data_IF_828489100692
#
_entry.id   IF_828489100692
#
_cell.length_a   1.000
_cell.length_b   1.000
_cell.length_c   1.000
_cell.angle_alpha   90.00
_cell.angle_beta   90.00
_cell.angle_gamma   90.00
#
_symmetry.space_group_name_H-M   'P 1'
#
loop_
_entity.id
_entity.type
_entity.pdbx_description
1 polymer ?
#
# COMPACT_ATOMS: atom_id res chain seq x y z
N UNK A 1 -1.79 -56.33 -7.66
CA UNK A 1 -1.03 -55.24 -8.67
C UNK A 1 -2.48 -54.40 -8.09
N UNK A 2 -2.01 -53.74 -7.82
CA UNK A 2 -2.82 -52.25 -6.72
C UNK A 2 -2.12 -50.85 -7.85
N UNK A 3 -3.12 -49.94 -8.52
CA UNK A 3 -2.66 -49.39 -9.39
C UNK A 3 -1.70 -47.83 -9.05
N UNK A 4 -0.94 -47.50 -9.90
CA UNK A 4 -0.41 -46.00 -9.78
C UNK A 4 -1.25 -44.88 -9.57
N UNK A 5 -1.48 -44.70 -8.05
CA UNK A 5 -2.25 -43.70 -7.96
C UNK A 5 -1.19 -42.36 -7.66
N UNK A 6 -0.74 -41.94 -9.45
CA UNK A 6 0.06 -40.53 -9.33
C UNK A 6 -0.93 -39.79 -9.73
N UNK A 7 -1.90 -39.51 -9.00
CA UNK A 7 -3.06 -38.76 -8.55
C UNK A 7 -2.29 -37.60 -8.07
N UNK A 8 -2.22 -36.42 -8.78
CA UNK A 8 -1.90 -34.88 -8.38
C UNK A 8 -2.64 -34.55 -6.96
N UNK A 9 -1.60 -34.59 -5.87
CA UNK A 9 -2.83 -33.99 -4.90
C UNK A 9 -3.59 -32.55 -5.05
N UNK A 10 -4.97 -32.37 -4.64
CA UNK A 10 -5.29 -31.17 -5.23
C UNK A 10 -4.83 -29.61 -4.82
N UNK A 11 -4.39 -29.64 -3.48
CA UNK A 11 -3.63 -28.54 -2.99
C UNK A 11 -2.31 -28.11 -3.99
N UNK A 12 -1.23 -29.43 -4.51
CA UNK A 12 -0.37 -29.36 -5.35
C UNK A 12 -0.58 -28.62 -6.70
N UNK A 13 -1.89 -29.49 -7.22
CA UNK A 13 -2.28 -28.73 -8.17
C UNK A 13 -2.74 -27.24 -8.07
N UNK A 14 -3.37 -26.96 -7.30
CA UNK A 14 -3.59 -25.63 -6.66
C UNK A 14 -2.24 -24.75 -6.83
N UNK A 15 -1.10 -24.74 -5.95
CA UNK A 15 -0.08 -24.18 -5.58
C UNK A 15 0.96 -24.03 -7.80
N UNK A 16 0.62 -25.44 -7.96
CA UNK A 16 0.92 -25.13 -9.53
C UNK A 16 0.46 -24.18 -10.00
N UNK A 17 -1.10 -24.05 -10.28
CA UNK A 17 -1.77 -23.09 -11.16
C UNK A 17 -1.28 -21.51 -10.54
N UNK A 18 -1.33 -21.33 -9.05
CA UNK A 18 -0.79 -20.02 -8.52
C UNK A 18 0.69 -19.51 -9.12
N UNK A 19 1.30 -20.82 -9.07
CA UNK A 19 2.89 -20.45 -9.36
C UNK A 19 3.15 -20.08 -11.10
N UNK A 20 2.21 -20.70 -11.85
CA UNK A 20 2.02 -19.93 -13.36
C UNK A 20 1.65 -19.10 -13.61
N UNK A 21 0.28 -18.44 -13.14
CA UNK A 21 -0.18 -17.32 -12.86
C UNK A 21 1.07 -16.11 -12.32
N UNK A 22 1.28 -16.62 -11.33
CA UNK A 22 2.48 -15.71 -10.87
C UNK A 22 3.95 -15.21 -11.78
N UNK A 23 4.27 -16.43 -12.22
CA UNK A 23 5.16 -16.55 -13.41
C UNK A 23 4.46 -15.31 -14.72
N UNK A 24 3.76 -15.51 -15.32
CA UNK A 24 3.19 -15.00 -15.81
C UNK A 24 2.53 -13.55 -16.04
N UNK A 25 2.47 -12.93 -14.59
CA UNK A 25 2.43 -11.60 -14.09
C UNK A 25 4.04 -10.71 -14.25
N UNK A 26 4.92 -11.91 -13.62
CA UNK A 26 6.59 -11.30 -13.14
C UNK A 26 6.78 -11.07 -15.22
N UNK A 27 6.43 -11.47 -15.98
CA UNK A 27 7.06 -11.42 -17.17
C UNK A 27 6.32 -10.01 -17.54
N UNK A 28 5.16 -10.10 -17.53
CA UNK A 28 4.57 -8.67 -17.87
C UNK A 28 5.36 -7.44 -16.92
N UNK A 29 5.24 -7.79 -15.55
CA UNK A 29 5.93 -6.66 -15.21
C UNK A 29 7.26 -6.35 -15.60
N UNK A 30 7.85 -6.95 -16.01
CA UNK A 30 9.79 -6.98 -16.35
C UNK A 30 9.31 -6.13 -18.10
N UNK A 31 8.48 -6.56 -18.73
CA UNK A 31 7.89 -5.93 -19.96
C UNK A 31 7.32 -4.35 -19.74
N UNK A 32 6.87 -3.96 -18.21
CA UNK A 32 6.47 -2.53 -18.67
C UNK A 32 7.81 -1.65 -17.72
N UNK A 33 7.89 -0.98 -18.87
CA UNK A 33 9.08 0.66 -18.49
C UNK A 33 8.39 1.01 -17.28
N UNK A 34 9.12 1.46 -16.10
CA UNK A 34 8.83 2.53 -15.16
C UNK A 34 8.62 3.89 -15.71
N UNK A 35 7.18 4.33 -16.06
CA UNK A 35 7.10 5.68 -16.66
C UNK A 35 6.83 6.30 -15.31
N UNK A 36 8.50 7.29 -14.63
CA UNK A 36 7.78 8.28 -13.59
C UNK A 36 7.44 9.38 -14.56
N UNK A 37 6.36 9.58 -14.53
CA UNK A 37 5.76 10.37 -14.49
C UNK A 37 4.71 10.85 -13.47
N UNK A 38 5.42 12.20 -12.75
CA UNK A 38 4.88 13.12 -12.46
C UNK A 38 3.35 13.53 -12.70
N UNK A 39 2.17 12.78 -12.01
CA UNK A 39 1.38 13.44 -12.77
C UNK A 39 0.31 14.41 -11.63
N UNK A 40 0.28 15.38 -12.61
CA UNK A 40 -0.78 16.60 -12.69
C UNK A 40 -1.91 16.26 -12.11
N UNK A 41 -2.33 17.43 -11.41
CA UNK A 41 -3.28 17.70 -10.89
C UNK A 41 -4.77 17.78 -11.83
N UNK A 42 -6.02 16.70 -10.72
CA UNK A 42 -7.10 16.85 -11.68
C UNK A 42 -7.37 15.20 -11.31
N UNK A 43 -8.32 14.65 -10.81
CA UNK A 43 -9.09 13.01 -10.35
C UNK A 43 -8.80 12.67 -9.11
N UNK A 44 -9.71 12.43 -8.15
CA UNK A 44 -8.62 10.75 -7.72
C UNK A 44 -8.89 9.77 -8.10
N UNK A 45 -7.86 9.52 -8.40
CA UNK A 45 -7.13 7.73 -8.61
C UNK A 45 -5.93 7.90 -7.22
N UNK A 46 -6.76 8.31 -6.00
CA UNK A 46 -5.84 7.94 -4.98
C UNK A 46 -5.65 6.91 -4.63
N UNK A 47 -4.53 6.59 -3.72
CA UNK A 47 -4.82 5.16 -3.23
C UNK A 47 -5.83 5.22 -2.71
N UNK A 48 -6.52 3.82 -2.28
CA UNK A 48 -7.19 3.50 -1.05
C UNK A 48 -6.51 3.10 0.01
N UNK A 49 -7.03 4.02 0.90
CA UNK A 49 -6.03 3.78 2.56
C UNK A 49 -7.05 3.74 4.00
N UNK A 50 -6.35 2.75 4.63
CA UNK A 50 -7.67 2.19 5.65
C UNK A 50 -6.55 1.76 6.90
N UNK A 51 -6.94 2.28 8.17
CA UNK A 51 -6.74 2.18 9.31
C UNK A 51 -6.98 0.78 9.55
N UNK A 52 -5.61 0.26 10.05
CA UNK A 52 -6.02 -0.82 10.87
C UNK A 52 -6.10 -1.34 12.52
N UNK A 53 -4.92 -0.44 12.47
CA UNK A 53 -4.44 -0.12 14.23
C UNK A 53 -4.16 0.56 14.83
N UNK A 54 -4.38 1.47 15.55
CA UNK A 54 -3.16 2.61 16.30
C UNK A 54 -2.54 2.12 18.09
N UNK A 55 -1.79 1.71 17.94
CA UNK A 55 -1.35 1.14 18.98
C UNK A 55 -0.76 2.28 19.94
N UNK A 56 -0.51 3.39 19.20
CA UNK A 56 -0.20 4.73 19.98
C UNK A 56 -0.43 5.78 19.10
N UNK A 57 -0.53 6.92 20.07
CA UNK A 57 -0.73 8.74 19.50
C UNK A 57 -0.48 8.79 18.00
N UNK A 58 1.15 7.65 18.32
CA UNK A 58 2.45 8.44 17.36
C UNK A 58 2.79 7.47 16.62
N UNK A 59 1.99 6.50 16.27
CA UNK A 59 2.04 5.11 15.18
C UNK A 59 0.79 3.99 15.16
N UNK A 60 0.69 4.15 13.76
CA UNK A 60 -0.39 3.60 13.10
C UNK A 60 0.10 2.57 11.96
N UNK A 61 -0.78 1.64 12.10
CA UNK A 61 -1.02 0.11 10.94
C UNK A 61 -1.68 0.43 10.14
N UNK A 62 -1.63 0.54 8.90
CA UNK A 62 -2.29 0.89 7.63
C UNK A 62 -2.25 0.06 6.28
N UNK A 63 -3.63 -0.40 5.88
CA UNK A 63 -3.39 -0.65 4.03
C UNK A 63 -3.66 0.08 3.43
N UNK A 64 -2.72 0.04 2.49
CA UNK A 64 -2.60 0.70 1.26
C UNK A 64 -3.18 -0.41 0.26
N UNK A 65 -3.67 0.76 -0.99
CA UNK A 65 -3.62 -0.36 -1.92
C UNK A 65 -3.63 1.14 -3.16
N UNK A 66 -2.67 1.15 -3.77
CA UNK A 66 -2.72 2.15 -5.07
C UNK A 66 -2.01 1.25 -6.44
N UNK A 67 -2.61 1.59 -7.70
CA UNK A 67 -2.49 0.65 -8.82
C UNK A 67 -1.06 1.04 -9.62
N UNK A 68 -0.16 2.21 -9.07
CA UNK A 68 0.53 2.71 -9.28
C UNK A 68 1.82 2.85 -8.58
N UNK A 69 1.53 2.78 -7.17
CA UNK A 69 2.36 2.79 -5.80
C UNK A 69 2.06 1.21 -5.21
N UNK A 70 1.96 0.63 -5.50
CA UNK A 70 2.01 -0.72 -5.31
C UNK A 70 0.71 -1.30 -3.86
N UNK A 71 0.46 -2.12 -3.19
CA UNK A 71 -0.01 -2.92 -2.23
C UNK A 71 0.64 -3.59 -0.73
N UNK A 72 0.19 -2.44 0.06
CA UNK A 72 0.37 -2.79 1.25
C UNK A 72 -0.62 -3.68 2.20
N UNK A 73 -0.40 -4.39 2.76
CA UNK A 73 -1.38 -4.90 3.53
C UNK A 73 -1.68 -4.26 5.06
N UNK A 74 -0.27 -4.17 5.85
CA UNK A 74 -0.32 -3.87 6.86
C UNK A 74 1.24 -3.08 7.32
N UNK A 75 1.56 -1.88 6.80
CA UNK A 75 1.85 -0.98 6.41
C UNK A 75 2.33 -0.40 8.44
N UNK A 76 3.30 -0.24 8.77
CA UNK A 76 3.49 1.07 9.81
C UNK A 76 3.89 2.20 9.67
N UNK A 77 3.09 3.05 10.06
CA UNK A 77 3.05 4.90 9.66
C UNK A 77 3.35 5.89 11.08
N UNK A 78 4.49 6.38 10.86
CA UNK A 78 4.48 7.27 12.30
C UNK A 78 4.23 8.94 12.14
N UNK A 79 4.25 9.48 13.23
CA UNK A 79 3.67 10.93 13.50
C UNK A 79 4.93 11.41 13.07
N UNK A 80 4.77 12.46 12.47
CA UNK A 80 5.73 13.78 12.21
C UNK A 80 5.24 14.68 11.68
N UNK A 81 6.24 16.10 11.43
CA UNK A 81 5.46 17.19 10.98
C UNK A 81 5.70 17.08 9.65
N UNK A 82 4.63 17.85 8.82
CA UNK A 82 4.66 17.94 7.01
C UNK A 82 6.09 19.20 6.99
N UNK A 83 6.92 18.87 6.50
CA UNK A 83 8.15 19.64 5.73
C UNK A 83 7.76 20.51 4.58
N UNK A 84 7.10 19.68 4.16
CA UNK A 84 6.46 20.15 2.72
C UNK A 84 4.90 20.29 2.21
N UNK A 85 4.36 21.04 1.65
CA UNK A 85 3.13 21.01 1.23
C UNK A 85 2.38 19.74 0.45
N UNK A 86 0.77 19.59 0.45
CA UNK A 86 0.59 17.68 -0.41
C UNK A 86 -0.62 18.02 0.31
N UNK A 87 -1.18 16.66 0.09
CA UNK A 87 -2.78 15.93 0.00
C UNK A 87 -2.43 14.97 1.17
N UNK A 88 -3.42 14.80 2.08
CA UNK A 88 -3.87 13.38 2.63
C UNK A 88 -4.05 12.48 2.00
N UNK A 89 -3.28 11.53 1.98
CA UNK A 89 -3.98 10.61 1.59
C UNK A 89 -5.11 9.68 1.72
N UNK A 90 -5.49 9.69 2.91
CA UNK A 90 -6.71 9.18 3.25
C UNK A 90 -8.15 10.18 2.53
N UNK A 91 -7.50 11.53 2.93
CA UNK A 91 -9.16 12.15 2.85
C UNK A 91 -8.80 13.08 1.92
N UNK A 92 -8.05 13.68 0.97
CA UNK A 92 -7.67 14.33 0.25
C UNK A 92 -7.22 15.54 0.61
N UNK A 93 -7.25 16.12 1.92
CA UNK A 93 -7.50 17.03 2.43
C UNK A 93 -6.10 17.89 2.37
N UNK A 94 -6.00 18.85 1.72
CA UNK A 94 -4.34 19.89 1.99
C UNK A 94 -3.95 19.78 3.56
N UNK A 95 -2.47 19.56 2.51
CA UNK A 95 -1.39 19.60 4.26
C UNK A 95 -0.47 20.97 3.90
N UNK A 96 -0.44 21.29 4.83
CA UNK A 96 0.72 22.64 4.97
C UNK A 96 1.93 22.26 5.92
N UNK A 97 3.04 22.64 5.44
CA UNK A 97 3.97 22.69 6.61
C UNK A 97 3.89 22.98 7.54
N UNK A 98 4.52 22.11 8.64
CA UNK A 98 3.88 22.19 9.84
C UNK A 98 3.01 21.31 10.56
N UNK A 99 1.60 20.61 9.68
CA UNK A 99 0.70 20.40 10.10
C UNK A 99 1.05 18.58 10.36
N UNK A 100 0.40 18.30 11.56
CA UNK A 100 0.94 17.06 12.18
C UNK A 100 0.44 15.55 11.05
N UNK A 101 1.13 15.42 10.85
CA UNK A 101 0.86 14.28 10.28
C UNK A 101 1.41 12.78 9.92
N UNK A 102 0.93 11.74 9.62
CA UNK A 102 1.52 10.23 9.91
C UNK A 102 2.11 10.23 8.11
N UNK A 103 3.63 9.48 8.12
CA UNK A 103 4.16 9.06 7.45
C UNK A 103 4.35 7.26 7.47
N UNK A 104 4.92 6.87 6.15
CA UNK A 104 5.66 5.26 6.17
C UNK A 104 6.98 5.27 7.07
N UNK A 105 7.62 4.25 7.08
CA UNK A 105 8.61 3.87 8.26
C UNK A 105 9.67 4.44 6.68
N UNK A 106 10.87 5.24 6.78
CA UNK A 106 11.82 5.06 5.86
C UNK A 106 12.60 4.41 5.33
N UNK A 107 12.34 3.25 6.16
CA UNK A 107 13.79 2.10 6.20
C UNK A 107 13.03 1.21 6.30
N UNK A 108 12.77 0.48 5.16
CA UNK A 108 13.90 0.64 3.96
C UNK A 108 12.70 1.58 3.63
N UNK A 109 13.09 2.35 2.62
CA UNK A 109 12.34 3.70 2.19
C UNK A 109 11.59 2.69 0.37
N UNK A 110 10.01 3.34 1.60
CA UNK A 110 8.98 2.61 0.73
C UNK A 110 8.78 3.64 -0.74
N UNK A 111 7.74 2.70 -1.37
CA UNK A 111 7.38 3.28 -2.98
C UNK A 111 6.37 4.63 -2.59
N UNK A 112 5.93 4.49 -1.84
CA UNK A 112 4.90 5.47 -1.09
C UNK A 112 5.48 5.98 -0.05
N UNK A 113 6.73 6.68 0.20
CA UNK A 113 7.63 7.28 1.15
C UNK A 113 6.97 8.76 0.64
N UNK A 114 6.58 9.35 0.28
CA UNK A 114 6.29 10.78 0.05
C UNK A 114 4.70 10.97 0.81
N UNK A 115 4.17 9.63 0.65
CA UNK A 115 2.56 10.17 1.03
C UNK A 115 2.56 10.49 2.81
N UNK A 116 1.36 11.35 2.65
CA UNK A 116 1.38 11.91 3.55
C UNK A 116 0.10 11.94 4.49
N UNK A 117 -0.67 11.31 5.32
CA UNK A 117 -1.64 11.24 6.11
C UNK A 117 -2.21 12.15 7.22
N UNK A 118 -3.21 13.11 7.24
CA UNK A 118 -3.19 14.22 8.33
C UNK A 118 -3.72 13.36 9.70
N UNK A 119 -2.68 13.98 10.97
CA UNK A 119 -3.27 13.18 12.19
C UNK A 119 -4.63 13.27 12.56
N UNK A 120 -5.40 14.49 12.34
CA UNK A 120 -6.67 14.41 12.80
C UNK A 120 -7.16 13.22 11.78
N UNK A 121 -7.43 13.38 10.24
CA UNK A 121 -8.21 12.07 9.82
C UNK A 121 -8.11 10.79 10.47
N UNK A 122 -6.81 10.67 10.93
CA UNK A 122 -6.61 8.88 11.63
C UNK A 122 -7.20 9.16 13.18
N UNK A 123 -7.45 10.70 13.76
CA UNK A 123 -7.98 10.30 14.99
C UNK A 123 -9.65 10.16 14.78
N UNK A 124 -10.05 10.55 13.71
CA UNK A 124 -11.70 10.31 13.38
C UNK A 124 -12.14 8.90 13.22
N UNK A 125 -11.06 8.35 12.03
CA UNK A 125 -11.24 6.76 12.00
C UNK A 125 -10.86 5.98 12.71
N UNK A 126 -10.49 6.38 13.85
CA UNK A 126 -10.11 5.13 14.65
C UNK A 126 -11.73 5.24 15.79
N UNK A 127 -12.16 6.17 15.40
CA UNK A 127 -13.70 6.47 16.68
C UNK A 127 -14.94 5.69 15.82
N UNK A 128 -14.31 4.83 14.75
CA UNK A 128 -15.47 4.43 13.62
C UNK A 128 -15.59 2.96 14.29
#
# INVERSE_FOLDING_TARGET
MLANANVMDPWTQTIGLLGTTSRLMAVADAAAQPRHKTRSTDEPVGAQVTLIDRPTPSTATIAWRDSTRGCFGDQVWRMARARMPGFCAMSGQAIRPGDAVYKPNPRPTPVNGDAMILASVLRDADTL
#
